data_IF_161315646555
#
_entry.id   IF_161315646555
#
_cell.length_a   1.000
_cell.length_b   1.000
_cell.length_c   1.000
_cell.angle_alpha   90.00
_cell.angle_beta   90.00
_cell.angle_gamma   90.00
#
_symmetry.space_group_name_H-M   'P 1'
#
loop_
_entity.id
_entity.type
_entity.pdbx_description
1 polymer ?
#
# COMPACT_ATOMS: atom_id res chain seq x y z
N UNK A 1 -5.93 -1.89 -41.84
CA UNK A 1 -6.50 -0.83 -40.85
C UNK A 1 -7.79 -0.85 -41.53
N UNK A 2 -8.30 -0.83 -40.02
CA UNK A 2 -10.18 0.00 -40.25
C UNK A 2 -10.27 0.91 -39.51
N UNK A 3 -10.88 1.99 -39.64
CA UNK A 3 -10.55 3.35 -39.39
C UNK A 3 -11.81 3.26 -37.63
N UNK A 4 -10.74 3.90 -36.38
CA UNK A 4 -11.71 4.48 -35.38
C UNK A 4 -12.55 5.38 -35.66
N UNK A 5 -13.85 5.14 -35.55
CA UNK A 5 -15.44 5.86 -35.16
C UNK A 5 -15.18 6.67 -34.46
N UNK A 6 -15.30 8.18 -34.48
CA UNK A 6 -15.06 9.63 -33.49
C UNK A 6 -16.73 8.68 -32.76
N UNK A 7 -17.35 9.28 -31.56
CA UNK A 7 -18.07 9.66 -30.99
C UNK A 7 -19.07 8.51 -30.56
N UNK A 8 -18.88 7.93 -29.67
CA UNK A 8 -19.40 7.54 -28.70
C UNK A 8 -18.82 7.70 -27.27
N UNK A 9 -19.03 8.49 -26.61
CA UNK A 9 -18.60 8.24 -24.93
C UNK A 9 -19.64 7.13 -24.79
N UNK A 10 -19.22 5.95 -24.49
CA UNK A 10 -20.01 4.95 -23.69
C UNK A 10 -19.63 6.12 -22.31
N UNK A 11 -20.78 6.51 -21.72
CA UNK A 11 -20.34 6.73 -20.39
C UNK A 11 -21.07 5.13 -19.68
N UNK A 12 -20.09 4.51 -19.86
CA UNK A 12 -19.97 3.64 -18.38
C UNK A 12 -20.13 4.48 -17.62
N UNK A 13 -21.18 4.34 -16.84
CA UNK A 13 -21.24 4.34 -14.98
C UNK A 13 -20.59 4.13 -14.71
N UNK A 14 -19.22 4.65 -14.31
CA UNK A 14 -18.21 4.06 -13.47
C UNK A 14 -18.60 4.31 -12.54
N UNK A 15 -18.48 2.88 -12.18
CA UNK A 15 -18.85 2.45 -10.69
C UNK A 15 -18.06 3.52 -9.79
N UNK A 16 -18.73 4.41 -9.77
CA UNK A 16 -18.19 5.43 -8.40
C UNK A 16 -18.03 4.67 -6.96
N UNK A 17 -17.00 4.11 -6.90
CA UNK A 17 -16.41 3.39 -5.65
C UNK A 17 -16.99 4.16 -4.70
N UNK A 18 -18.29 3.62 -4.30
CA UNK A 18 -18.86 4.01 -3.16
C UNK A 18 -19.07 3.22 -2.28
N UNK A 19 -17.91 3.20 -1.62
CA UNK A 19 -16.87 2.89 -0.69
C UNK A 19 -17.15 4.18 0.39
N UNK A 20 -18.23 3.93 1.13
CA UNK A 20 -18.51 4.71 2.43
C UNK A 20 -17.78 5.16 3.39
N UNK A 21 -18.28 7.10 3.18
CA UNK A 21 -17.83 7.50 4.44
C UNK A 21 -19.08 6.87 5.75
N UNK A 22 -18.10 5.86 6.25
CA UNK A 22 -18.77 5.17 8.06
C UNK A 22 -18.96 6.04 9.15
N UNK A 23 -18.52 7.37 8.98
CA UNK A 23 -18.48 8.10 9.89
C UNK A 23 -17.85 7.56 11.32
N UNK A 24 -17.00 6.72 11.16
CA UNK A 24 -15.92 6.12 12.16
C UNK A 24 -14.62 7.21 11.95
N UNK A 25 -14.34 7.18 13.31
CA UNK A 25 -13.47 7.69 13.28
C UNK A 25 -11.88 7.16 13.24
N UNK A 26 -10.74 8.65 12.75
CA UNK A 26 -9.44 7.48 12.70
C UNK A 26 -8.99 6.47 13.87
N UNK A 27 -7.78 5.93 13.22
CA UNK A 27 -7.61 4.61 14.40
C UNK A 27 -6.39 4.88 14.25
N UNK A 28 -5.70 4.60 15.66
CA UNK A 28 -4.34 4.72 15.90
C UNK A 28 -3.55 3.20 15.68
N UNK A 29 -2.97 2.61 15.17
CA UNK A 29 -2.18 1.47 14.88
C UNK A 29 -0.80 1.02 15.79
N UNK A 30 -0.95 0.36 16.58
CA UNK A 30 0.37 0.07 17.38
C UNK A 30 1.47 -1.33 16.75
N UNK A 31 2.31 -0.57 16.23
CA UNK A 31 3.55 -1.76 15.47
C UNK A 31 4.04 -2.71 16.50
N UNK A 32 4.38 -3.57 16.26
CA UNK A 32 5.28 -4.79 17.29
C UNK A 32 6.19 -3.71 17.60
N UNK A 33 7.08 -3.07 17.02
CA UNK A 33 8.66 -1.98 17.34
C UNK A 33 8.12 -0.68 18.05
N UNK A 34 6.89 -1.08 18.24
CA UNK A 34 6.61 -0.04 18.93
C UNK A 34 6.03 1.79 18.22
N UNK A 35 6.23 2.14 17.53
CA UNK A 35 6.02 2.64 16.20
C UNK A 35 4.33 2.46 15.92
N UNK A 36 3.68 4.13 15.91
CA UNK A 36 2.24 4.33 15.96
C UNK A 36 2.02 4.52 14.44
N UNK A 37 0.86 4.15 13.86
CA UNK A 37 0.65 4.76 12.40
C UNK A 37 -0.99 5.56 12.89
N UNK A 38 -1.30 6.61 12.13
CA UNK A 38 -2.64 6.84 12.08
C UNK A 38 -3.25 6.65 10.92
N UNK A 39 -4.29 6.39 11.20
CA UNK A 39 -5.11 6.31 9.75
C UNK A 39 -6.51 7.35 9.63
N UNK A 40 -6.18 8.04 8.63
CA UNK A 40 -7.34 8.96 8.62
C UNK A 40 -8.19 8.75 7.74
N UNK A 41 -8.73 7.09 7.77
CA UNK A 41 -9.82 7.08 6.76
C UNK A 41 -10.18 5.51 7.22
N UNK A 42 -11.66 5.51 7.54
CA UNK A 42 -11.74 3.87 7.75
C UNK A 42 -12.04 2.93 6.98
N UNK A 43 -12.02 3.43 5.47
CA UNK A 43 -11.94 2.57 4.16
C UNK A 43 -10.95 2.03 3.21
N UNK A 44 -9.73 1.92 3.91
CA UNK A 44 -8.10 1.82 3.06
C UNK A 44 -7.43 1.47 4.17
N UNK A 45 -7.42 1.13 5.03
CA UNK A 45 -6.15 1.02 6.69
C UNK A 45 -5.39 0.05 6.00
N UNK A 46 -5.76 -0.96 4.94
CA UNK A 46 -5.11 -2.35 4.63
C UNK A 46 -3.78 -1.77 3.70
N UNK A 47 -4.02 -0.83 2.82
CA UNK A 47 -3.47 -0.38 1.76
C UNK A 47 -2.60 0.69 2.37
N UNK A 48 -2.98 1.63 3.12
CA UNK A 48 -1.79 2.37 3.54
C UNK A 48 -0.97 1.82 4.74
N UNK A 49 -1.20 0.72 5.62
CA UNK A 49 -0.41 -0.33 6.50
C UNK A 49 0.24 -0.54 5.52
N UNK A 50 0.17 -1.28 4.27
CA UNK A 50 1.22 -1.93 3.24
C UNK A 50 2.15 -1.03 2.67
N UNK A 51 1.58 0.54 2.14
CA UNK A 51 2.61 1.14 1.91
C UNK A 51 3.97 2.03 2.95
N UNK A 52 2.73 1.86 4.35
CA UNK A 52 4.06 2.28 5.31
C UNK A 52 5.04 1.01 5.68
N UNK A 53 4.34 0.08 6.00
CA UNK A 53 5.52 -0.42 6.27
C UNK A 53 6.42 -0.92 5.22
N UNK A 54 6.45 -1.46 3.96
CA UNK A 54 6.98 -1.75 3.18
C UNK A 54 7.88 -0.01 2.55
N UNK A 55 7.63 1.11 3.55
CA UNK A 55 8.44 2.12 3.25
C UNK A 55 8.26 2.77 1.92
N UNK A 56 6.78 3.01 1.23
CA UNK A 56 6.72 3.47 0.02
C UNK A 56 5.60 4.75 -0.05
N UNK A 57 5.45 5.00 1.48
CA UNK A 57 5.40 6.72 1.60
C UNK A 57 6.69 7.23 2.19
N UNK A 58 7.51 6.67 1.97
CA UNK A 58 8.84 7.68 2.10
C UNK A 58 9.94 8.27 1.25
N UNK A 59 9.33 8.08 0.05
CA UNK A 59 9.45 8.25 -1.44
C UNK A 59 8.94 9.89 -1.80
N UNK A 60 9.96 10.46 -2.78
CA UNK A 60 9.27 11.66 -3.77
C UNK A 60 8.15 11.39 -4.27
N UNK A 61 6.61 11.82 -4.25
CA UNK A 61 6.15 11.59 -4.26
C UNK A 61 5.99 12.12 -5.99
N UNK A 62 6.63 13.35 -6.14
CA UNK A 62 6.60 14.57 -7.50
C UNK A 62 7.41 13.97 -8.30
N UNK A 63 8.51 12.98 -7.67
CA UNK A 63 9.19 11.88 -8.66
C UNK A 63 8.43 11.06 -8.73
N UNK A 64 7.97 9.95 -7.94
CA UNK A 64 7.28 8.92 -8.36
C UNK A 64 6.44 8.61 -9.39
N UNK A 65 5.65 9.96 -9.88
CA UNK A 65 4.53 9.93 -10.44
C UNK A 65 4.85 10.72 -11.49
N UNK A 66 5.85 11.44 -11.65
CA UNK A 66 5.90 11.92 -12.66
C UNK A 66 7.78 11.44 -13.90
N UNK A 67 8.27 10.90 -13.09
CA UNK A 67 9.53 10.45 -13.55
C UNK A 67 9.18 8.75 -13.28
N UNK A 68 9.30 8.20 -14.35
CA UNK A 68 9.15 6.84 -14.74
C UNK A 68 10.45 6.09 -14.31
N UNK A 69 11.59 6.75 -14.22
CA UNK A 69 13.14 5.75 -14.32
C UNK A 69 13.37 6.32 -12.41
N UNK A 70 12.90 7.23 -11.86
CA UNK A 70 12.62 7.10 -10.59
C UNK A 70 11.50 5.98 -9.79
N UNK A 71 10.71 5.85 -10.21
CA UNK A 71 9.75 4.88 -9.70
C UNK A 71 10.36 3.17 -10.04
N UNK A 72 10.94 2.64 -10.99
CA UNK A 72 12.48 1.85 -10.85
C UNK A 72 13.31 1.59 -10.25
N UNK A 73 14.20 2.83 -9.76
CA UNK A 73 15.18 3.03 -8.77
C UNK A 73 14.19 2.51 -7.25
N UNK A 74 12.94 3.24 -6.89
CA UNK A 74 12.38 2.99 -6.09
C UNK A 74 11.91 1.50 -5.51
N UNK A 75 11.01 0.99 -6.94
CA UNK A 75 10.87 -0.47 -7.11
C UNK A 75 12.30 -2.00 -6.73
N UNK A 76 13.61 -0.84 -7.85
CA UNK A 76 14.32 -1.70 -7.28
C UNK A 76 14.89 -1.86 -5.65
N UNK A 77 15.13 -1.16 -5.13
CA UNK A 77 15.83 -0.71 -3.89
C UNK A 77 14.68 -1.33 -2.54
N UNK A 78 12.79 -1.48 -2.84
CA UNK A 78 12.30 -1.78 -1.86
C UNK A 78 12.40 -3.21 -1.93
N UNK A 79 12.45 -4.00 -3.25
CA UNK A 79 12.77 -5.19 -4.04
C UNK A 79 13.70 -6.02 -3.00
N UNK A 80 15.24 -5.06 -3.27
CA UNK A 80 16.25 -5.11 -2.63
C UNK A 80 16.27 -5.65 -0.66
N UNK A 81 14.97 -4.36 -0.59
CA UNK A 81 15.59 -4.32 1.17
C UNK A 81 14.24 -6.08 1.26
N UNK A 82 13.34 -5.99 0.48
CA UNK A 82 12.33 -7.50 0.99
C UNK A 82 13.57 -8.73 0.99
N UNK A 83 14.84 -8.68 0.47
CA UNK A 83 15.24 -9.67 0.35
C UNK A 83 16.13 -9.93 1.38
N UNK A 84 16.33 -9.27 2.35
CA UNK A 84 16.96 -9.16 3.90
C UNK A 84 15.62 -9.52 5.01
N UNK A 85 14.55 -9.09 4.20
CA UNK A 85 13.65 -8.92 5.79
C UNK A 85 12.48 -10.36 5.26
N UNK A 86 12.71 -10.86 4.31
CA UNK A 86 11.30 -12.24 3.67
C UNK A 86 12.52 -13.50 3.97
N UNK A 87 12.08 -14.53 4.79
CA UNK A 87 12.82 -16.15 4.44
C UNK A 87 12.61 -16.33 3.04
N UNK A 88 13.09 -17.33 2.79
CA UNK A 88 13.21 -17.80 1.52
C UNK A 88 12.60 -16.37 0.18
N UNK A 89 13.19 -15.67 0.30
CA UNK A 89 12.70 -14.33 -0.92
C UNK A 89 12.75 -15.47 -2.42
N UNK A 90 13.49 -15.71 -2.53
CA UNK A 90 13.40 -16.11 -3.96
C UNK A 90 13.21 -17.48 -4.13
N UNK A 91 12.55 -18.20 -3.66
CA UNK A 91 11.60 -19.20 -3.63
C UNK A 91 10.05 -18.91 -3.81
N UNK A 92 9.94 -17.59 -3.53
CA UNK A 92 8.62 -17.20 -3.37
C UNK A 92 7.88 -16.95 -5.35
N UNK A 93 6.44 -17.32 -4.90
CA UNK A 93 5.99 -17.58 -6.24
C UNK A 93 4.44 -17.01 -5.79
N UNK A 94 3.79 -16.89 -6.67
CA UNK A 94 2.28 -16.10 -6.95
C UNK A 94 1.09 -17.21 -6.17
N UNK A 95 1.52 -18.42 -5.84
CA UNK A 95 1.59 -19.75 -5.15
C UNK A 95 1.29 -18.98 -3.60
N UNK A 96 2.16 -18.44 -3.45
CA UNK A 96 2.45 -17.67 -1.99
C UNK A 96 1.32 -16.94 -1.63
N UNK A 97 0.93 -16.02 -2.62
CA UNK A 97 -0.13 -15.53 -2.25
C UNK A 97 -1.76 -15.98 -2.19
N UNK A 98 -1.97 -17.38 -3.16
CA UNK A 98 -3.11 -18.06 -3.45
C UNK A 98 -3.38 -18.90 -2.13
N UNK A 99 -2.25 -19.74 -1.48
CA UNK A 99 -2.02 -20.76 -0.30
C UNK A 99 -2.53 -20.06 0.82
N UNK A 100 -1.59 -18.54 1.17
CA UNK A 100 -1.22 -18.54 2.92
C UNK A 100 -1.09 -17.38 2.88
N UNK A 101 -1.88 -16.37 2.96
CA UNK A 101 -2.26 -15.75 4.04
C UNK A 101 -3.94 -15.27 4.66
N UNK A 102 -4.67 -16.41 4.16
CA UNK A 102 -6.20 -16.06 3.89
C UNK A 102 -6.96 -15.96 5.66
N UNK A 103 -6.27 -16.39 6.32
CA UNK A 103 -6.95 -16.36 7.57
C UNK A 103 -6.09 -15.34 8.62
N UNK A 104 -5.11 -14.47 7.90
CA UNK A 104 -4.91 -13.32 8.77
C UNK A 104 -5.16 -12.22 7.97
N UNK A 105 -5.60 -12.04 6.83
CA UNK A 105 -6.54 -10.70 6.11
C UNK A 105 -7.73 -10.96 6.44
N UNK A 106 -8.54 -11.82 6.58
CA UNK A 106 -9.74 -11.67 7.37
C UNK A 106 -9.96 -11.17 9.05
N UNK A 107 -8.78 -11.76 9.88
CA UNK A 107 -8.41 -11.50 10.59
C UNK A 107 -7.57 -9.57 11.15
N UNK A 108 -6.82 -9.36 9.96
CA UNK A 108 -6.65 -8.04 9.47
C UNK A 108 -8.08 -7.22 9.51
N UNK A 109 -8.67 -7.27 8.20
CA UNK A 109 -10.05 -6.48 7.80
C UNK A 109 -10.46 -6.52 9.68
N UNK A 110 -11.05 -7.64 10.32
CA UNK A 110 -11.68 -7.77 11.41
C UNK A 110 -11.49 -7.19 13.02
N UNK A 111 -10.10 -6.48 12.61
CA UNK A 111 -9.05 -5.49 13.75
C UNK A 111 -9.50 -4.39 13.66
N UNK A 112 -9.11 -3.84 11.99
CA UNK A 112 -8.92 -2.11 11.38
C UNK A 112 -10.56 -1.87 11.19
N UNK A 113 -11.61 -3.21 11.29
CA UNK A 113 -12.72 -2.68 11.20
C UNK A 113 -13.88 -2.55 12.44
N UNK A 114 -13.12 -3.03 13.70
CA UNK A 114 -13.56 -3.23 15.10
C UNK A 114 -13.45 -1.95 15.52
N UNK A 115 -14.51 -1.43 16.65
CA UNK A 115 -14.82 -0.18 17.09
C UNK A 115 -13.79 0.37 17.98
N UNK A 116 -12.37 -0.14 18.24
CA UNK A 116 -11.53 0.11 19.28
C UNK A 116 -10.93 0.69 18.45
N UNK A 117 -10.40 2.16 18.95
CA UNK A 117 -9.41 3.65 18.68
C UNK A 117 -8.07 3.04 18.35
N UNK A 118 -7.26 2.47 19.51
CA UNK A 118 -6.28 1.87 19.42
C UNK A 118 -6.60 0.40 18.83
N UNK A 119 -5.73 0.08 18.12
CA UNK A 119 -5.16 -1.40 17.62
C UNK A 119 -3.93 -1.73 17.38
N UNK A 120 -4.03 -2.74 17.90
CA UNK A 120 -2.24 -3.91 18.07
C UNK A 120 -2.27 -4.48 16.81
N UNK A 121 -0.96 -4.45 16.05
CA UNK A 121 -0.57 -5.36 14.96
C UNK A 121 0.15 -5.91 15.97
N UNK A 122 0.29 -7.83 15.49
CA UNK A 122 1.58 -8.51 15.98
C UNK A 122 2.57 -8.79 14.63
N UNK A 123 3.88 -9.14 15.03
CA UNK A 123 4.55 -9.38 14.03
C UNK A 123 4.05 -10.17 12.66
N UNK A 124 3.24 -11.07 13.10
CA UNK A 124 2.55 -11.79 11.42
C UNK A 124 1.91 -11.00 10.86
N UNK A 125 1.26 -9.87 11.31
CA UNK A 125 0.62 -9.21 9.96
C UNK A 125 1.98 -8.72 9.39
N UNK A 126 3.11 -8.02 10.34
CA UNK A 126 4.01 -7.26 10.08
C UNK A 126 4.60 -8.00 8.36
N UNK A 127 4.67 -9.18 9.05
CA UNK A 127 5.77 -10.23 8.05
C UNK A 127 4.59 -10.50 6.50
N UNK A 128 3.09 -10.51 7.05
CA UNK A 128 2.60 -10.72 6.02
C UNK A 128 2.59 -9.88 4.76
N UNK A 129 2.49 -8.30 5.22
CA UNK A 129 2.65 -7.04 4.49
C UNK A 129 4.30 -7.54 3.36
N UNK A 130 4.95 -7.87 4.33
CA UNK A 130 6.37 -7.99 3.20
C UNK A 130 6.80 -9.02 2.70
N UNK A 131 6.08 -10.54 2.36
CA UNK A 131 6.07 -11.02 1.88
C UNK A 131 5.12 -10.84 0.92
N UNK A 132 3.57 -10.58 0.86
CA UNK A 132 3.44 -10.04 -0.04
C UNK A 132 3.86 -8.74 -0.99
N UNK A 133 4.85 -8.06 -0.75
CA UNK A 133 5.03 -6.95 -1.21
C UNK A 133 6.50 -8.02 -1.79
N UNK A 134 7.44 -8.88 -1.51
CA UNK A 134 7.87 -9.98 -1.83
C UNK A 134 7.76 -10.30 -3.21
N UNK A 135 6.24 -11.15 -3.09
CA UNK A 135 6.25 -11.71 -4.04
C UNK A 135 6.06 -11.28 -5.49
N UNK A 136 5.06 -9.59 -4.94
CA UNK A 136 5.20 -8.98 -6.20
C UNK A 136 6.60 -8.59 -6.74
N UNK A 137 7.41 -8.57 -5.97
CA UNK A 137 8.73 -8.67 -6.50
C UNK A 137 9.34 -9.28 -7.25
N UNK A 138 9.32 -10.67 -6.92
CA UNK A 138 9.73 -11.65 -7.48
C UNK A 138 9.03 -11.77 -8.77
N UNK A 139 7.22 -11.42 -9.19
CA UNK A 139 6.81 -11.69 -10.09
C UNK A 139 7.15 -10.79 -11.25
N UNK A 140 7.47 -9.72 -10.55
CA UNK A 140 8.01 -8.36 -11.45
C UNK A 140 9.45 -8.56 -11.67
N UNK A 141 10.18 -9.56 -11.73
CA UNK A 141 11.93 -9.89 -11.86
C UNK A 141 12.88 -9.04 -10.82
N UNK A 142 12.23 -8.81 -9.75
CA UNK A 142 12.83 -8.26 -8.78
C UNK A 142 12.62 -6.62 -9.08
N UNK A 143 11.38 -6.00 -10.07
CA UNK A 143 11.26 -4.69 -9.66
C UNK A 143 9.57 -4.39 -10.24
N UNK A 144 8.95 -5.42 -9.70
CA UNK A 144 7.24 -5.73 -9.28
C UNK A 144 6.49 -4.62 -8.08
N UNK A 145 7.99 -3.86 -7.50
CA UNK A 145 6.90 -3.05 -6.65
C UNK A 145 6.32 -1.43 -7.58
N UNK A 146 6.63 -0.87 -8.60
CA UNK A 146 6.93 -0.44 -9.77
C UNK A 146 5.25 0.58 -9.40
N UNK A 147 3.88 -0.56 -9.82
CA UNK A 147 2.60 0.17 -9.64
C UNK A 147 2.04 0.23 -8.26
N UNK A 148 2.89 -0.27 -7.53
CA UNK A 148 2.26 -0.01 -6.14
C UNK A 148 3.20 1.02 -5.09
N UNK A 149 4.53 1.51 -6.03
CA UNK A 149 5.04 2.72 -5.66
C UNK A 149 3.81 3.99 -5.94
N UNK A 150 3.84 3.59 -7.24
CA UNK A 150 3.10 4.96 -7.48
C UNK A 150 1.49 5.03 -7.12
N UNK A 151 1.37 3.62 -6.64
CA UNK A 151 -0.14 3.54 -5.97
C UNK A 151 -0.11 4.64 -4.54
N UNK A 152 0.97 4.09 -3.76
CA UNK A 152 1.56 4.45 -2.67
C UNK A 152 1.86 6.13 -2.63
N UNK A 153 2.39 6.33 -4.06
CA UNK A 153 2.50 7.80 -4.30
C UNK A 153 1.33 8.39 -3.89
N UNK A 154 0.73 7.86 -4.94
CA UNK A 154 -0.68 8.92 -4.93
C UNK A 154 -1.69 9.11 -3.85
N UNK A 155 -1.57 7.77 -2.48
CA UNK A 155 -2.33 8.24 -1.35
C UNK A 155 -2.05 8.59 -0.94
N UNK A 156 -0.75 9.33 -0.15
CA UNK A 156 -0.20 9.89 0.68
C UNK A 156 1.43 9.84 0.77
N UNK A 157 2.08 10.24 2.12
CA UNK A 157 3.06 10.64 2.32
C UNK A 157 3.74 10.37 3.60
N UNK A 158 5.12 10.16 4.28
CA UNK A 158 5.48 10.11 5.68
C UNK A 158 5.87 12.42 6.22
N UNK A 159 4.69 12.28 7.18
CA UNK A 159 4.96 13.79 7.84
C UNK A 159 6.01 13.55 8.78
N UNK A 160 6.24 14.81 9.15
CA UNK A 160 7.98 15.48 9.88
C UNK A 160 7.70 14.88 11.34
N UNK A 161 6.60 14.15 11.71
CA UNK A 161 6.10 13.87 13.47
C UNK A 161 6.61 12.26 13.32
N UNK A 162 6.78 11.84 11.82
CA UNK A 162 6.75 10.44 11.61
C UNK A 162 5.23 9.60 11.77
N UNK A 163 4.36 10.30 11.74
CA UNK A 163 3.44 9.15 11.34
C UNK A 163 2.40 9.86 9.97
N UNK A 164 2.41 8.85 9.14
CA UNK A 164 1.80 8.86 7.66
C UNK A 164 0.54 9.54 7.67
N UNK A 165 0.90 10.96 7.00
CA UNK A 165 -0.27 11.60 6.13
C UNK A 165 -0.59 11.26 5.26
N UNK A 166 -2.03 11.14 5.31
CA UNK A 166 -3.04 10.76 3.90
C UNK A 166 -3.51 12.27 3.24
N UNK A 167 -2.68 13.19 2.27
CA UNK A 167 -3.83 14.26 2.05
C UNK A 167 -4.51 13.40 0.72
N UNK A 168 -5.89 13.76 0.95
CA UNK A 168 -6.96 13.16 -0.54
C UNK A 168 -6.82 14.72 -1.52
N UNK A 169 -5.77 14.11 -2.78
CA UNK A 169 -5.66 14.62 -3.59
C UNK A 169 -4.90 16.30 -3.33
N UNK A 170 -3.80 16.34 -2.55
CA UNK A 170 -3.05 17.42 -2.43
C UNK A 170 -1.96 17.07 -2.03
N UNK A 171 -1.20 18.60 -2.63
CA UNK A 171 0.79 17.92 -1.72
C UNK A 171 0.49 18.04 -0.71
N UNK A 172 1.82 17.02 0.27
CA UNK A 172 1.89 17.06 1.08
C UNK A 172 2.60 17.70 1.62
N UNK A 173 1.73 18.27 3.25
CA UNK A 173 2.27 19.66 4.11
C UNK A 173 3.97 19.31 4.20
N UNK A 174 4.29 20.54 3.92
CA UNK A 174 6.09 21.12 3.86
C UNK A 174 6.54 20.37 5.27
N UNK A 175 7.68 19.74 4.66
CA UNK A 175 8.53 19.05 5.62
C UNK A 175 8.94 20.09 7.07
#
# INVERSE_FOLDING_TARGET
MRPYAEGQMITTVTTEYKYLQTGKEPKKILLPEGTSYESLTNVRDYHDLFCALNGLFNVSRSAALNNFDYLVQVSEHSCLALQSKVSNYFGLSINNLLLDPYPLSDALIEILTSDKPVVHLNQSFVDMFHREAAVQCRLGNDKGALCVGAYCALRGCMRSDGVVGQTKHGECPPV
#
